data_IF_743924935141
#
_entry.id   IF_743924935141
#
_cell.length_a   1.000
_cell.length_b   1.000
_cell.length_c   1.000
_cell.angle_alpha   90.00
_cell.angle_beta   90.00
_cell.angle_gamma   90.00
#
_symmetry.space_group_name_H-M   'P 1'
#
loop_
_entity.id
_entity.type
_entity.pdbx_description
1 polymer ?
#
# COMPACT_ATOMS: atom_id res chain seq x y z
N UNK A 1 6.33 -9.32 16.21
CA UNK A 1 6.50 -7.77 16.09
C UNK A 1 5.86 -7.50 14.75
N UNK A 2 5.73 -6.22 15.03
CA UNK A 2 5.07 -5.14 14.01
C UNK A 2 5.58 -4.69 13.23
N UNK A 3 5.66 -4.62 11.45
CA UNK A 3 6.60 -3.45 10.80
C UNK A 3 5.51 -3.10 9.76
N UNK A 4 6.25 -2.02 8.82
CA UNK A 4 5.59 -1.77 7.63
C UNK A 4 4.28 -0.77 7.87
N UNK A 5 4.47 -0.35 9.45
CA UNK A 5 3.64 0.36 9.97
C UNK A 5 4.04 2.38 9.68
N UNK A 6 5.22 2.53 9.51
CA UNK A 6 5.59 3.29 9.36
C UNK A 6 5.42 4.31 7.79
N UNK A 7 4.47 5.44 8.02
CA UNK A 7 3.92 6.04 7.67
C UNK A 7 4.88 7.24 7.05
N UNK A 8 4.92 7.05 5.45
CA UNK A 8 5.27 8.17 4.18
C UNK A 8 5.14 9.49 4.76
N UNK A 9 5.92 10.26 5.43
CA UNK A 9 5.36 11.87 5.75
C UNK A 9 5.73 12.60 4.57
N UNK A 10 4.90 13.37 3.88
CA UNK A 10 5.32 14.27 2.61
C UNK A 10 5.98 15.25 3.28
N UNK A 11 7.21 15.85 2.67
CA UNK A 11 7.85 16.84 2.81
C UNK A 11 6.89 18.52 2.77
N UNK A 12 7.22 19.40 3.35
CA UNK A 12 6.09 20.83 3.17
C UNK A 12 6.70 20.97 1.73
N UNK A 13 8.05 21.01 1.52
CA UNK A 13 8.02 21.15 -0.26
C UNK A 13 7.03 20.60 -1.06
N UNK A 14 7.07 19.44 -1.28
CA UNK A 14 6.11 18.53 -2.22
C UNK A 14 4.44 18.99 -2.02
N UNK A 15 4.14 18.96 -0.90
CA UNK A 15 2.63 19.98 -0.13
C UNK A 15 2.71 21.16 -1.24
N UNK A 16 3.73 22.06 -1.05
CA UNK A 16 3.61 23.64 -1.69
C UNK A 16 3.13 22.79 -2.83
N UNK A 17 4.04 22.22 -3.65
CA UNK A 17 4.15 21.94 -5.11
C UNK A 17 3.21 21.57 -5.96
N UNK A 18 2.62 20.50 -4.97
CA UNK A 18 1.19 19.51 -5.00
C UNK A 18 0.23 20.39 -5.16
N UNK A 19 -0.17 22.04 -4.31
CA UNK A 19 -0.70 23.21 -4.11
C UNK A 19 -0.97 23.57 -4.93
N UNK A 20 0.19 23.83 -5.71
CA UNK A 20 0.09 25.06 -6.78
C UNK A 20 -0.02 23.84 -7.92
N UNK A 21 0.15 23.01 -8.21
CA UNK A 21 -0.17 22.45 -9.66
C UNK A 21 -1.82 21.87 -9.66
N UNK A 22 -1.88 21.48 -8.05
CA UNK A 22 -3.38 21.25 -8.28
C UNK A 22 -4.30 22.47 -8.25
N UNK A 23 -3.95 23.79 -7.71
CA UNK A 23 -5.00 24.80 -8.51
C UNK A 23 -4.69 25.29 -9.66
N UNK A 24 -3.09 25.04 -10.26
CA UNK A 24 -3.45 25.28 -11.77
C UNK A 24 -4.10 24.39 -12.54
N UNK A 25 -3.90 22.97 -12.16
CA UNK A 25 -4.61 22.04 -13.05
C UNK A 25 -6.37 22.28 -12.79
N UNK A 26 -6.51 22.24 -11.20
CA UNK A 26 -8.72 22.36 -11.54
C UNK A 26 -9.10 23.30 -11.96
N UNK A 27 -8.36 24.97 -11.90
CA UNK A 27 -8.79 25.78 -12.64
C UNK A 27 -8.98 25.55 -14.37
N UNK A 28 -7.86 25.31 -14.61
CA UNK A 28 -7.50 24.84 -16.03
C UNK A 28 -8.70 24.13 -16.43
N UNK A 29 -9.27 23.30 -15.32
CA UNK A 29 -10.56 22.17 -16.10
C UNK A 29 -12.08 22.83 -16.02
N UNK A 30 -12.05 23.92 -14.63
CA UNK A 30 -13.40 24.69 -14.56
C UNK A 30 -13.08 25.60 -16.00
N UNK A 31 -12.32 26.23 -16.35
CA UNK A 31 -11.97 27.29 -17.62
C UNK A 31 -12.08 26.57 -18.20
N UNK A 32 -11.97 25.16 -19.00
CA UNK A 32 -12.00 24.49 -19.99
C UNK A 32 -14.15 24.25 -19.89
N UNK A 33 -14.38 23.61 -18.94
CA UNK A 33 -15.71 23.47 -18.95
C UNK A 33 -16.18 25.03 -19.22
N UNK A 34 -16.07 25.88 -18.77
CA UNK A 34 -16.60 27.52 -18.76
C UNK A 34 -16.64 28.01 -20.14
N UNK A 35 -15.43 27.16 -21.65
CA UNK A 35 -14.88 27.30 -22.61
C UNK A 35 -16.50 26.67 -23.51
N UNK A 36 -16.37 25.28 -23.19
CA UNK A 36 -17.02 24.73 -23.84
C UNK A 36 -18.93 24.63 -23.49
N UNK A 37 -19.41 25.59 -22.49
CA UNK A 37 -20.16 25.52 -22.57
C UNK A 37 -21.04 27.06 -23.00
N UNK A 38 -22.58 27.14 -23.13
CA UNK A 38 -22.94 27.87 -23.97
C UNK A 38 -23.03 29.03 -23.35
N UNK A 39 -22.96 28.87 -21.88
CA UNK A 39 -23.41 29.84 -21.43
C UNK A 39 -21.81 30.09 -20.24
N UNK A 40 -21.48 31.89 -19.68
CA UNK A 40 -20.75 31.68 -18.79
C UNK A 40 -21.21 30.95 -17.55
N UNK A 41 -20.44 30.27 -16.84
CA UNK A 41 -20.64 29.49 -16.06
C UNK A 41 -19.53 30.29 -14.62
N UNK A 42 -18.73 30.76 -15.24
CA UNK A 42 -17.68 31.20 -14.39
C UNK A 42 -17.19 32.63 -14.54
N UNK A 43 -17.18 33.68 -13.40
CA UNK A 43 -16.39 34.59 -13.14
C UNK A 43 -14.65 34.46 -13.36
N UNK A 44 -14.25 35.31 -13.81
CA UNK A 44 -12.48 35.21 -13.09
C UNK A 44 -12.29 35.09 -12.14
N UNK A 45 -13.04 36.00 -11.02
CA UNK A 45 -12.87 36.11 -10.19
C UNK A 45 -13.01 34.75 -8.97
N UNK A 46 -14.15 34.16 -9.65
CA UNK A 46 -14.80 32.45 -9.07
C UNK A 46 -13.47 31.29 -8.99
N UNK A 47 -13.39 31.48 -10.70
CA UNK A 47 -11.96 30.41 -11.31
C UNK A 47 -10.83 30.80 -9.83
N UNK A 48 -10.70 31.61 -10.25
CA UNK A 48 -9.27 32.04 -8.88
C UNK A 48 -8.99 31.75 -7.45
N UNK A 49 -9.94 32.26 -6.84
CA UNK A 49 -11.25 31.59 -5.70
C UNK A 49 -11.07 30.11 -5.38
N UNK A 50 -11.74 29.20 -5.98
CA UNK A 50 -11.65 28.13 -6.61
C UNK A 50 -10.55 27.71 -6.59
N UNK A 51 -9.46 27.69 -7.42
CA UNK A 51 -8.49 27.20 -7.91
C UNK A 51 -7.38 27.50 -6.32
N UNK A 52 -7.43 28.30 -6.18
CA UNK A 52 -6.75 28.78 -4.71
C UNK A 52 -7.02 28.04 -3.38
N UNK A 53 -8.24 28.06 -3.50
CA UNK A 53 -8.98 27.35 -2.47
C UNK A 53 -8.61 25.92 -2.23
N UNK A 54 -8.76 25.39 -3.27
CA UNK A 54 -9.00 23.58 -3.58
C UNK A 54 -7.25 23.20 -3.69
N UNK A 55 -6.82 23.95 -4.30
CA UNK A 55 -4.67 24.09 -4.35
C UNK A 55 -4.48 23.89 -2.51
N UNK A 56 -4.80 24.96 -1.70
CA UNK A 56 -4.33 24.71 -0.33
C UNK A 56 -5.38 23.94 0.32
N UNK A 57 -6.58 23.57 -0.02
CA UNK A 57 -7.00 22.45 0.35
C UNK A 57 -6.31 21.31 0.52
N UNK A 58 -6.09 21.12 -0.56
CA UNK A 58 -5.65 19.48 -1.07
C UNK A 58 -4.01 19.75 -0.78
N UNK A 59 -3.45 20.47 -1.24
CA UNK A 59 -2.05 20.82 -0.39
C UNK A 59 -1.32 20.31 0.64
N UNK A 60 -2.61 21.17 2.04
CA UNK A 60 -2.29 21.48 3.05
C UNK A 60 -3.55 21.32 4.49
N UNK A 61 -4.66 21.08 3.82
CA UNK A 61 -5.70 20.78 4.77
C UNK A 61 -6.01 19.72 5.07
N UNK A 62 -6.24 19.20 3.82
CA UNK A 62 -6.55 17.59 3.54
C UNK A 62 -5.67 16.82 4.16
N UNK A 63 -3.86 16.72 3.88
CA UNK A 63 -2.69 15.57 4.41
C UNK A 63 -3.03 16.25 6.01
N UNK A 64 -3.29 17.40 6.76
CA UNK A 64 -3.28 17.89 8.07
C UNK A 64 -4.30 16.35 8.30
N UNK A 65 -5.34 16.73 7.98
CA UNK A 65 -6.88 16.09 8.36
C UNK A 65 -6.52 14.90 8.52
N UNK A 66 -6.21 14.11 7.15
CA UNK A 66 -5.50 12.77 6.59
C UNK A 66 -5.04 12.11 8.13
N UNK A 67 -4.01 12.76 7.84
CA UNK A 67 -2.69 12.62 9.05
C UNK A 67 -3.40 12.02 10.81
N UNK A 68 -4.34 13.01 11.15
CA UNK A 68 -4.87 12.42 11.88
C UNK A 68 -5.99 12.03 12.28
N UNK A 69 -6.98 11.76 11.09
CA UNK A 69 -7.74 10.78 11.04
C UNK A 69 -7.51 9.33 10.65
N UNK A 70 -6.88 9.19 9.50
CA UNK A 70 -5.86 8.10 9.08
C UNK A 70 -5.38 7.47 10.23
N UNK A 71 -4.84 7.50 10.78
CA UNK A 71 -4.00 7.12 11.92
C UNK A 71 -5.15 6.16 13.20
N UNK A 72 -6.24 6.70 13.51
CA UNK A 72 -7.26 6.22 13.66
C UNK A 72 -8.03 5.31 12.93
N UNK A 73 -8.09 5.76 11.97
CA UNK A 73 -8.85 4.72 10.74
C UNK A 73 -8.24 3.47 10.45
N UNK A 74 -6.81 3.41 10.28
CA UNK A 74 -6.07 2.48 9.82
C UNK A 74 -5.42 1.32 11.10
N UNK A 75 -5.61 1.97 12.22
CA UNK A 75 -5.44 0.81 13.30
C UNK A 75 -6.86 0.55 13.47
N UNK A 76 -8.02 1.02 13.41
CA UNK A 76 -9.42 0.38 13.79
C UNK A 76 -9.54 -0.68 12.34
N UNK A 77 -8.92 -0.47 11.22
CA UNK A 77 -9.28 -1.50 10.25
C UNK A 77 -8.22 -2.60 10.20
N UNK A 78 -7.11 -2.24 10.58
CA UNK A 78 -6.02 -3.53 10.69
C UNK A 78 -6.03 -4.40 12.01
N UNK A 79 -6.24 -3.94 13.18
CA UNK A 79 -6.63 -5.28 14.31
C UNK A 79 -7.56 -6.07 13.93
N UNK A 80 -8.21 -6.11 13.10
CA UNK A 80 -9.75 -7.10 13.55
C UNK A 80 -8.56 -8.13 11.99
N UNK A 81 -7.91 -8.38 11.52
CA UNK A 81 -7.15 -9.20 10.72
C UNK A 81 -6.52 -10.23 11.69
N UNK A 82 -6.81 -11.70 12.04
CA UNK A 82 -6.16 -12.48 12.24
C UNK A 82 -6.27 -13.70 10.51
N UNK A 83 -5.05 -14.25 11.21
CA UNK A 83 -4.56 -15.45 10.06
C UNK A 83 -5.56 -16.63 10.92
N UNK A 84 -5.78 -17.87 10.40
CA UNK A 84 -6.03 -19.12 10.65
C UNK A 84 -4.48 -19.82 10.59
N UNK A 85 -3.93 -20.09 11.63
CA UNK A 85 -3.06 -21.01 12.23
C UNK A 85 -2.65 -22.56 12.68
N UNK A 86 -1.84 -23.10 11.79
CA UNK A 86 -2.03 -24.67 12.19
C UNK A 86 -1.20 -24.90 13.66
N UNK A 87 -1.37 -26.05 13.88
CA UNK A 87 -1.06 -26.75 15.64
C UNK A 87 0.87 -26.15 15.30
N UNK A 88 1.01 -25.59 16.83
CA UNK A 88 2.23 -25.09 16.74
C UNK A 88 2.83 -24.06 15.87
N UNK A 89 1.93 -23.22 14.96
CA UNK A 89 2.63 -22.39 14.07
C UNK A 89 2.27 -20.94 14.97
N UNK A 90 2.91 -20.15 15.02
CA UNK A 90 3.22 -19.10 15.60
C UNK A 90 3.81 -18.25 15.20
N UNK A 91 3.03 -16.44 15.37
CA UNK A 91 3.76 -15.61 13.96
C UNK A 91 4.42 -14.71 15.07
N UNK A 92 5.27 -14.54 14.08
CA UNK A 92 6.76 -13.98 14.67
C UNK A 92 6.86 -12.08 14.25
N UNK A 93 6.77 -12.50 13.07
CA UNK A 93 6.20 -11.16 12.53
C UNK A 93 5.31 -10.58 11.60
N UNK A 94 4.00 -9.28 11.79
CA UNK A 94 3.26 -8.90 11.34
C UNK A 94 3.13 -7.83 10.62
N UNK A 95 2.35 -7.31 9.66
CA UNK A 95 1.96 -5.74 8.98
C UNK A 95 1.19 -5.95 8.15
N UNK A 96 1.24 -4.24 7.43
CA UNK A 96 -0.12 -4.12 6.36
C UNK A 96 0.22 -4.55 5.29
N UNK A 97 -0.05 -5.23 4.23
CA UNK A 97 0.40 -5.27 2.67
C UNK A 97 -1.00 -5.53 2.51
N UNK A 98 -0.56 -5.12 0.88
CA UNK A 98 -1.55 -5.75 -0.35
C UNK A 98 -0.77 -6.66 -1.20
N UNK A 99 -1.66 -7.72 -1.51
CA UNK A 99 -1.46 -9.16 -2.73
C UNK A 99 -2.11 -8.80 -3.99
N UNK A 100 -1.32 -8.56 -4.96
CA UNK A 100 -1.83 -8.65 -6.43
C UNK A 100 -2.43 -9.88 -6.46
N UNK A 101 -3.90 -9.62 -6.67
CA UNK A 101 -4.54 -11.30 -7.32
C UNK A 101 -4.92 -10.55 -8.90
N UNK A 102 -4.50 -10.80 -10.22
CA UNK A 102 -4.61 -10.79 -11.24
C UNK A 102 -4.04 -8.85 -11.11
N UNK A 103 -5.12 -8.35 -11.66
CA UNK A 103 -5.09 -6.76 -12.30
C UNK A 103 -5.73 -6.26 -10.24
N UNK A 104 -6.35 -6.30 -9.39
CA UNK A 104 -6.59 -6.38 -8.32
C UNK A 104 -5.27 -6.32 -7.29
N UNK A 105 -5.48 -5.20 -6.76
CA UNK A 105 -4.09 -4.69 -5.74
C UNK A 105 -5.39 -5.08 -3.90
N UNK A 106 -5.35 -6.54 -3.67
CA UNK A 106 -5.82 -6.87 -2.27
C UNK A 106 -5.31 -6.35 -0.80
N UNK A 107 -6.04 -5.57 -0.42
CA UNK A 107 -5.61 -4.54 0.63
C UNK A 107 -5.38 -6.15 2.13
N UNK A 108 -4.80 -6.33 2.80
CA UNK A 108 -5.29 -6.64 4.39
C UNK A 108 -3.30 -6.57 4.82
N UNK A 109 -3.29 -7.66 5.24
CA UNK A 109 -2.02 -8.11 6.67
C UNK A 109 -1.11 -9.34 5.89
N UNK A 110 -0.14 -9.28 5.76
CA UNK A 110 0.85 -10.12 5.96
C UNK A 110 1.59 -10.58 7.39
N UNK A 111 1.85 -12.12 7.40
CA UNK A 111 2.36 -12.83 8.57
C UNK A 111 3.36 -13.72 8.37
N UNK A 112 4.36 -13.13 8.96
CA UNK A 112 5.58 -14.29 8.95
C UNK A 112 5.35 -14.86 10.49
N UNK A 113 5.43 -16.39 9.80
CA UNK A 113 5.07 -17.88 11.02
C UNK A 113 6.78 -18.51 11.10
N UNK A 114 6.58 -19.04 12.56
CA UNK A 114 7.75 -20.13 12.39
C UNK A 114 7.59 -21.13 11.55
N UNK A 115 6.69 -21.07 10.33
CA UNK A 115 6.26 -22.25 9.25
C UNK A 115 6.32 -21.70 7.77
N UNK A 116 5.69 -20.32 7.68
CA UNK A 116 5.35 -20.16 6.54
C UNK A 116 4.71 -18.48 6.25
N UNK A 117 4.86 -17.82 5.57
CA UNK A 117 4.48 -16.91 4.73
C UNK A 117 2.85 -16.53 4.79
N UNK A 118 1.82 -15.74 5.36
CA UNK A 118 0.39 -15.91 5.21
C UNK A 118 0.20 -14.54 5.07
N UNK A 119 -0.84 -14.17 3.72
CA UNK A 119 -1.37 -13.31 4.00
C UNK A 119 -3.13 -13.28 4.01
N UNK A 120 -3.54 -12.50 4.79
CA UNK A 120 -4.88 -12.11 4.95
C UNK A 120 -5.50 -10.88 4.91
N UNK A 121 -6.33 -11.46 3.47
CA UNK A 121 -7.42 -9.96 2.97
C UNK A 121 -8.27 -9.03 4.30
N UNK A 122 -8.52 -7.86 4.16
CA UNK A 122 -9.96 -7.85 4.91
C UNK A 122 -11.24 -7.96 4.48
N UNK A 123 -12.27 -8.58 5.59
CA UNK A 123 -13.10 -9.27 5.06
C UNK A 123 -14.23 -8.18 4.08
N UNK A 124 -13.92 -7.02 3.66
CA UNK A 124 -14.40 -5.74 2.77
C UNK A 124 -14.20 -6.00 1.37
N UNK A 125 -13.25 -6.65 1.49
CA UNK A 125 -12.52 -6.92 -0.62
C UNK A 125 -13.73 -8.07 -1.33
N UNK A 126 -13.19 -7.44 -2.98
CA UNK A 126 -14.00 -8.99 -3.35
C UNK A 126 -13.33 -10.22 -3.30
N UNK A 127 -12.24 -9.69 -3.63
CA UNK A 127 -11.32 -11.13 -3.52
C UNK A 127 -11.36 -11.68 -2.04
N UNK A 128 -11.22 -11.79 -1.19
CA UNK A 128 -10.89 -12.41 0.05
C UNK A 128 -10.31 -13.78 0.54
N UNK A 129 -9.64 -13.60 1.58
CA UNK A 129 -8.97 -15.51 1.86
C UNK A 129 -7.33 -15.37 2.51
N UNK A 130 -7.37 -16.17 2.97
CA UNK A 130 -5.77 -16.53 3.43
C UNK A 130 -5.34 -17.33 2.38
N UNK A 131 -4.10 -17.10 2.00
CA UNK A 131 -2.79 -17.40 1.11
C UNK A 131 -1.56 -17.71 1.93
N UNK A 132 -1.12 -18.92 1.87
CA UNK A 132 -0.16 -19.57 2.30
C UNK A 132 1.04 -20.22 1.95
N UNK A 133 2.08 -19.80 1.89
CA UNK A 133 3.24 -19.61 0.82
C UNK A 133 4.04 -20.28 2.38
N UNK A 134 4.18 -21.50 1.95
CA UNK A 134 5.48 -22.45 3.16
C UNK A 134 6.98 -22.01 2.54
N UNK A 135 7.59 -21.76 3.40
CA UNK A 135 9.40 -21.32 3.56
C UNK A 135 9.82 -22.30 2.32
N UNK A 136 9.51 -23.71 3.06
CA UNK A 136 9.96 -24.81 2.13
C UNK A 136 9.99 -24.82 0.27
N UNK A 137 8.52 -24.18 0.05
CA UNK A 137 7.98 -24.02 -1.37
C UNK A 137 8.66 -23.11 -2.36
N UNK A 138 9.11 -22.17 -1.61
CA UNK A 138 10.16 -20.80 -2.06
C UNK A 138 11.35 -20.86 -2.71
N UNK A 139 11.27 -20.58 -4.35
CA UNK A 139 12.33 -20.69 -4.86
C UNK A 139 13.17 -19.50 -5.24
N UNK A 140 12.26 -18.66 -5.24
CA UNK A 140 13.15 -17.01 -5.08
C UNK A 140 12.26 -15.79 -4.85
N UNK A 141 12.54 -14.90 -3.96
CA UNK A 141 12.41 -13.47 -3.41
C UNK A 141 12.60 -12.06 -4.55
N UNK A 142 12.30 -11.58 -5.12
CA UNK A 142 12.34 -10.69 -5.81
C UNK A 142 12.16 -9.58 -5.38
N UNK A 143 12.73 -7.58 -5.40
CA UNK A 143 12.15 -6.95 -4.96
C UNK A 143 11.62 -6.41 -6.29
N UNK A 144 10.49 -5.36 -6.80
CA UNK A 144 9.73 -5.25 -7.40
C UNK A 144 9.45 -3.44 -7.04
N UNK A 145 9.05 -2.93 -8.25
CA UNK A 145 8.54 -1.48 -7.96
C UNK A 145 7.04 -1.97 -8.17
N UNK A 146 6.12 -1.07 -7.72
CA UNK A 146 5.04 -1.10 -8.20
C UNK A 146 4.63 0.10 -9.00
N UNK A 147 4.29 -0.48 -10.22
CA UNK A 147 3.51 0.51 -11.26
C UNK A 147 4.76 0.94 -11.76
N UNK A 148 5.78 0.03 -11.68
CA UNK A 148 7.34 0.60 -12.23
C UNK A 148 8.25 2.25 -11.43
N UNK A 149 7.09 2.52 -10.58
CA UNK A 149 7.02 3.65 -9.77
C UNK A 149 8.38 3.80 -8.64
N UNK A 150 7.44 3.28 -7.92
CA UNK A 150 7.28 2.84 -6.56
C UNK A 150 7.96 2.10 -5.84
N UNK A 151 9.34 1.56 -5.29
CA UNK A 151 9.83 0.74 -4.75
C UNK A 151 9.32 -0.05 -3.23
N UNK A 152 8.37 -0.46 -3.60
CA UNK A 152 7.47 -1.00 -2.50
C UNK A 152 6.92 -2.18 -2.92
N UNK A 153 7.37 -3.19 -3.73
CA UNK A 153 7.09 -4.36 -4.22
C UNK A 153 7.89 -5.37 -3.38
N UNK A 154 7.75 -6.75 -3.70
CA UNK A 154 8.27 -8.00 -3.36
C UNK A 154 6.80 -9.07 -4.12
N UNK A 155 8.14 -10.16 -5.10
CA UNK A 155 7.75 -10.82 -5.47
C UNK A 155 8.26 -12.16 -4.79
N UNK A 156 7.36 -13.46 -3.63
CA UNK A 156 7.57 -14.83 -3.93
C UNK A 156 7.40 -15.58 -5.04
N UNK A 157 8.15 -16.12 -5.58
CA UNK A 157 8.09 -17.21 -6.29
C UNK A 157 8.03 -18.47 -5.36
N UNK A 158 7.35 -19.58 -6.36
CA UNK A 158 7.21 -21.29 -5.42
C UNK A 158 8.02 -21.71 -6.65
N UNK A 159 8.05 -23.11 -6.03
CA UNK A 159 8.67 -24.22 -6.82
C UNK A 159 8.37 -24.52 -8.36
N UNK A 160 6.89 -24.23 -7.93
CA UNK A 160 5.50 -24.75 -8.61
C UNK A 160 5.41 -23.58 -9.85
N UNK A 161 6.25 -22.46 -10.09
CA UNK A 161 6.09 -21.13 -11.06
C UNK A 161 4.82 -20.84 -10.30
N UNK A 162 4.23 -20.36 -9.17
CA UNK A 162 3.39 -19.40 -8.83
C UNK A 162 3.65 -18.05 -8.82
N UNK A 163 3.36 -16.93 -8.58
CA UNK A 163 4.21 -15.58 -8.45
C UNK A 163 3.16 -14.95 -7.11
N UNK A 164 3.24 -15.01 -6.25
CA UNK A 164 3.02 -13.52 -5.43
C UNK A 164 3.37 -12.54 -5.30
N UNK A 165 2.67 -11.17 -5.92
CA UNK A 165 3.50 -9.80 -5.44
C UNK A 165 2.80 -9.12 -4.72
N UNK A 166 3.68 -8.68 -3.51
CA UNK A 166 2.94 -7.94 -2.70
C UNK A 166 3.75 -6.39 -2.72
N UNK A 167 2.77 -5.69 -2.27
CA UNK A 167 2.85 -4.30 -1.55
C UNK A 167 2.91 -3.87 -0.11
N UNK A 168 4.25 -3.49 -0.16
CA UNK A 168 4.32 -3.26 1.55
C UNK A 168 5.00 -2.13 1.89
N UNK A 169 4.77 -1.53 2.87
CA UNK A 169 5.81 -0.41 3.72
C UNK A 169 7.02 -1.13 3.83
N UNK A 170 8.03 -0.23 4.53
CA UNK A 170 9.19 -1.14 4.56
C UNK A 170 9.84 -2.08 3.83
N UNK A 171 9.83 -2.20 2.69
CA UNK A 171 9.88 -3.64 1.86
C UNK A 171 11.50 -4.00 1.88
N UNK A 172 12.43 -3.33 2.12
CA UNK A 172 14.01 -3.93 2.39
C UNK A 172 13.68 -4.57 3.91
N UNK A 173 13.28 -4.37 4.71
CA UNK A 173 13.25 -4.99 5.91
C UNK A 173 12.18 -6.06 6.18
N UNK A 174 11.18 -6.14 4.48
CA UNK A 174 10.36 -7.18 4.37
C UNK A 174 11.02 -8.28 4.12
N UNK A 175 11.63 -7.66 2.84
CA UNK A 175 12.85 -8.65 1.96
C UNK A 175 13.50 -9.53 2.93
N UNK A 176 14.45 -8.63 3.85
CA UNK A 176 15.24 -9.06 4.61
C UNK A 176 14.68 -10.21 5.61
N UNK A 177 13.40 -10.07 5.95
CA UNK A 177 13.25 -10.84 7.12
C UNK A 177 12.41 -12.30 6.69
N UNK A 178 11.74 -12.02 5.31
CA UNK A 178 11.39 -12.84 4.58
C UNK A 178 12.49 -14.03 4.42
N UNK A 179 13.55 -13.69 3.77
CA UNK A 179 14.95 -14.08 3.25
C UNK A 179 15.92 -15.21 3.94
N UNK A 180 16.05 -14.13 5.40
CA UNK A 180 16.26 -14.82 6.37
C UNK A 180 15.48 -16.51 7.13
N UNK A 181 14.08 -16.19 6.77
CA UNK A 181 13.62 -18.10 7.40
C UNK A 181 13.23 -18.86 6.36
N UNK A 182 13.35 -18.24 4.96
CA UNK A 182 13.24 -19.12 3.76
C UNK A 182 15.02 -19.84 3.76
N UNK A 183 15.77 -19.14 4.11
CA UNK A 183 17.19 -19.40 3.90
C UNK A 183 17.25 -20.58 5.28
N UNK A 184 16.71 -20.47 6.43
CA UNK A 184 17.31 -21.51 7.81
C UNK A 184 16.47 -22.81 7.65
N UNK A 185 14.89 -22.59 6.44
CA UNK A 185 14.34 -24.09 6.39
C UNK A 185 15.16 -24.48 5.26
N UNK A 186 15.61 -24.33 4.02
CA UNK A 186 16.59 -24.99 2.81
C UNK A 186 17.74 -25.89 3.50
N UNK A 187 18.50 -25.18 4.43
CA UNK A 187 19.26 -25.67 5.38
C UNK A 187 19.24 -26.61 6.46
N UNK A 188 17.46 -27.08 6.78
CA UNK A 188 17.22 -28.13 7.35
C UNK A 188 16.82 -29.18 6.94
N UNK A 189 16.36 -28.69 5.53
CA UNK A 189 15.84 -30.17 4.02
C UNK A 189 16.98 -30.62 3.53
N UNK A 190 18.43 -30.04 3.53
CA UNK A 190 19.69 -30.39 2.48
C UNK A 190 20.33 -31.75 3.67
N UNK A 191 19.91 -31.89 4.95
CA UNK A 191 20.41 -33.06 5.96
C UNK A 191 19.54 -34.22 5.63
#
# INVERSE_FOLDING_TARGET
MEIGNKMIKISWKYRIIFAIGTAILYTFLLWTFDYFSDEKLYSINSLIFQGVFFGIFFGIGFPYVNEKFAGKFSKKMGMQIKPELELNEEIEIEGPANLFRGIEGVGGKIFLTNKKVIFKSHKINIQKGQTDIEYSTIKEIVKRKTAKLIDNGIRIITDDGKEFDFVVNERDLWFDKITVRWNKKTQYNNV
#
